data_IF_082213226714
#
_entry.id   IF_082213226714
#
_cell.length_a   1.000
_cell.length_b   1.000
_cell.length_c   1.000
_cell.angle_alpha   90.00
_cell.angle_beta   90.00
_cell.angle_gamma   90.00
#
_symmetry.space_group_name_H-M   'P 1'
#
loop_
_entity.id
_entity.type
_entity.pdbx_description
1 polymer ?
#
# COMPACT_ATOMS: atom_id res chain seq x y z
N UNK A 1 -7.94 14.26 18.37
CA UNK A 1 -7.19 13.36 19.91
C UNK A 1 -6.45 12.21 18.52
N UNK A 2 -5.71 12.60 18.80
CA UNK A 2 -4.70 11.46 17.98
C UNK A 2 -4.26 10.40 18.48
N UNK A 3 -4.69 9.40 18.12
CA UNK A 3 -4.61 7.79 18.85
C UNK A 3 -3.36 7.41 18.59
N UNK A 4 -2.80 6.05 19.09
CA UNK A 4 -1.37 5.83 19.04
C UNK A 4 -1.32 4.95 17.49
N UNK A 5 -2.43 4.42 16.97
CA UNK A 5 -2.67 3.88 15.68
C UNK A 5 -2.85 5.18 14.87
N UNK A 6 -3.15 6.52 15.19
CA UNK A 6 -3.17 7.41 13.90
C UNK A 6 -1.88 7.48 13.66
N UNK A 7 -0.98 8.02 14.46
CA UNK A 7 0.25 8.35 14.57
C UNK A 7 1.10 7.18 14.08
N UNK A 8 1.26 6.12 14.30
CA UNK A 8 1.93 4.94 13.67
C UNK A 8 1.66 4.83 12.14
N UNK A 9 0.29 4.94 11.91
CA UNK A 9 0.06 4.95 9.98
C UNK A 9 0.98 6.11 9.52
N UNK A 10 0.66 7.56 9.92
CA UNK A 10 0.62 8.55 9.31
C UNK A 10 2.82 8.56 9.25
N UNK A 11 3.02 8.09 10.74
CA UNK A 11 4.55 7.87 10.35
C UNK A 11 5.34 7.23 9.31
N UNK A 12 4.73 5.63 9.56
CA UNK A 12 4.78 4.59 8.40
C UNK A 12 4.81 5.24 7.01
N UNK A 13 3.85 6.24 6.73
CA UNK A 13 3.08 6.90 5.37
C UNK A 13 4.38 7.58 4.79
N UNK A 14 4.96 8.34 5.91
CA UNK A 14 5.62 9.72 5.86
C UNK A 14 7.27 9.06 5.46
N UNK A 15 7.23 8.08 6.33
CA UNK A 15 9.03 7.65 6.45
C UNK A 15 9.06 6.66 4.89
N UNK A 16 8.15 5.93 4.72
CA UNK A 16 8.00 5.12 2.95
C UNK A 16 7.64 5.55 2.03
N UNK A 17 7.29 7.20 2.38
CA UNK A 17 6.54 8.24 1.33
C UNK A 17 5.41 7.37 0.54
N UNK A 18 4.74 6.82 1.45
CA UNK A 18 3.12 5.92 0.64
C UNK A 18 2.45 6.99 0.26
N UNK A 19 0.97 6.42 -0.85
CA UNK A 19 0.40 7.79 -1.29
C UNK A 19 -1.08 6.92 -0.14
N UNK A 20 -1.25 8.68 -0.10
CA UNK A 20 -2.81 8.00 0.85
C UNK A 20 -3.82 8.87 0.02
N UNK A 21 -5.23 8.34 -0.59
CA UNK A 21 -5.87 8.88 -1.44
C UNK A 21 -6.93 9.69 -0.92
N UNK A 22 -7.43 10.90 -1.39
CA UNK A 22 -8.48 11.86 -0.87
C UNK A 22 -9.34 11.37 0.27
N UNK A 23 -10.02 10.56 -0.27
CA UNK A 23 -11.17 9.85 0.56
C UNK A 23 -10.67 9.08 1.82
N UNK A 24 -9.37 8.60 1.32
CA UNK A 24 -8.82 8.38 2.78
C UNK A 24 -7.89 9.18 4.02
N UNK A 25 -7.76 10.42 3.33
CA UNK A 25 -7.35 11.44 4.11
C UNK A 25 -8.77 12.00 4.40
N UNK A 26 -10.11 12.20 3.91
CA UNK A 26 -10.72 12.81 4.29
C UNK A 26 -11.60 11.89 5.32
N UNK A 27 -11.16 10.66 5.70
CA UNK A 27 -11.57 9.35 6.65
C UNK A 27 -10.70 9.83 8.35
N UNK A 28 -9.18 10.15 7.71
CA UNK A 28 -8.54 10.56 8.87
C UNK A 28 -9.02 11.98 9.44
N UNK A 29 -9.92 12.58 9.15
CA UNK A 29 -9.95 13.98 9.85
C UNK A 29 -11.59 13.90 9.89
N UNK A 30 -12.12 12.62 9.77
CA UNK A 30 -13.12 12.30 10.51
C UNK A 30 -13.60 11.04 11.46
N UNK A 31 -13.47 11.32 12.44
CA UNK A 31 -13.52 10.65 13.67
C UNK A 31 -14.81 9.41 13.53
N UNK A 32 -15.76 9.78 13.22
CA UNK A 32 -16.75 9.05 13.12
C UNK A 32 -16.80 7.91 12.19
N UNK A 33 -16.25 8.63 10.57
CA UNK A 33 -15.88 7.57 8.86
C UNK A 33 -14.81 6.46 10.08
N UNK A 34 -14.00 6.87 10.82
CA UNK A 34 -12.81 5.93 10.89
C UNK A 34 -13.03 4.53 12.27
N UNK A 35 -14.46 4.95 12.55
CA UNK A 35 -14.62 3.62 13.00
C UNK A 35 -15.31 2.80 12.46
N UNK A 36 -15.61 3.06 11.13
CA UNK A 36 -16.43 2.01 10.06
C UNK A 36 -15.68 1.96 8.99
N UNK A 37 -14.71 2.88 8.36
CA UNK A 37 -14.23 2.80 7.14
C UNK A 37 -12.82 2.62 7.20
N UNK A 38 -12.62 2.21 6.14
CA UNK A 38 -10.70 1.76 6.36
C UNK A 38 -9.91 3.14 5.43
N UNK A 39 -9.11 3.06 6.30
CA UNK A 39 -7.97 4.31 5.70
C UNK A 39 -6.71 3.19 4.90
N UNK A 40 -6.51 3.97 3.43
CA UNK A 40 -5.82 2.73 2.79
C UNK A 40 -4.92 3.88 2.32
N UNK A 41 -3.12 3.11 1.93
CA UNK A 41 -1.92 3.39 1.80
C UNK A 41 -1.44 3.01 0.62
N UNK A 42 -1.48 3.20 -0.62
CA UNK A 42 -0.64 2.96 -1.53
C UNK A 42 1.20 3.14 -2.05
N UNK A 43 1.84 2.12 -2.45
CA UNK A 43 3.18 2.44 -2.96
C UNK A 43 3.00 3.97 -3.44
N UNK A 44 2.36 4.86 -4.04
CA UNK A 44 2.40 5.78 -4.95
C UNK A 44 0.95 5.96 -5.71
N UNK A 45 1.11 6.84 -6.00
CA UNK A 45 -0.37 7.56 -6.98
C UNK A 45 -0.48 6.34 -7.88
N UNK A 46 0.06 6.25 -8.84
CA UNK A 46 0.24 5.20 -10.10
C UNK A 46 -0.63 3.88 -9.64
N UNK A 47 0.00 3.37 -8.31
CA UNK A 47 -0.81 2.26 -7.55
C UNK A 47 -1.94 2.07 -7.34
N UNK A 48 -1.98 3.52 -6.73
CA UNK A 48 -3.78 3.51 -6.58
C UNK A 48 -4.57 3.51 -8.26
N UNK A 49 -4.34 4.30 -8.77
CA UNK A 49 -4.76 4.38 -10.07
C UNK A 49 -5.08 2.89 -10.74
N UNK A 50 -3.78 1.88 -10.82
CA UNK A 50 -3.90 0.82 -11.43
C UNK A 50 -4.26 -0.48 -10.90
N UNK A 51 -5.05 0.40 -9.53
CA UNK A 51 -5.90 -1.09 -8.90
C UNK A 51 -4.61 -2.01 -8.20
N UNK A 52 -3.39 -1.89 -7.69
CA UNK A 52 -2.78 -2.96 -7.94
C UNK A 52 -2.92 -3.09 -5.81
N UNK A 53 -3.60 -2.74 -5.40
CA UNK A 53 -3.69 -2.75 -3.72
C UNK A 53 -3.30 -1.63 -2.76
N UNK A 54 -3.86 -2.05 -1.66
CA UNK A 54 -3.00 -1.09 -0.92
C UNK A 54 -1.92 -1.52 -0.11
N UNK A 55 -0.95 -0.83 0.56
CA UNK A 55 0.06 -1.88 1.40
C UNK A 55 -0.12 -1.83 2.33
N UNK A 56 -0.90 -0.64 3.30
CA UNK A 56 -0.74 -0.41 4.95
C UNK A 56 -2.44 0.13 4.60
N UNK A 57 -2.95 -0.28 5.55
CA UNK A 57 -4.42 0.20 6.01
C UNK A 57 -4.59 0.41 7.46
N UNK A 58 -5.75 0.84 8.01
CA UNK A 58 -6.19 1.37 9.15
C UNK A 58 -7.54 1.27 9.50
N UNK A 59 -8.49 0.35 10.45
CA UNK A 59 -9.85 0.32 10.39
C UNK A 59 -9.61 0.61 12.23
N UNK A 60 -10.87 1.49 12.49
CA UNK A 60 -10.91 1.50 14.11
C UNK A 60 -9.47 2.02 14.24
N UNK A 61 -8.34 2.67 14.49
CA UNK A 61 -6.94 2.82 15.59
C UNK A 61 -6.44 1.72 14.77
N UNK A 62 -6.84 0.46 14.50
CA UNK A 62 -5.86 -0.92 14.50
C UNK A 62 -4.95 -0.74 12.89
N UNK A 63 -3.96 -0.79 13.16
CA UNK A 63 -2.97 -0.83 11.55
C UNK A 63 -2.61 -2.29 10.52
N UNK A 64 -3.05 -2.21 9.64
CA UNK A 64 -3.03 -3.45 9.21
C UNK A 64 -1.66 -3.38 8.32
N UNK A 65 -0.63 -4.10 7.94
CA UNK A 65 0.51 -4.12 6.75
C UNK A 65 -0.19 -5.64 5.71
N UNK A 66 0.56 -5.29 4.60
CA UNK A 66 0.73 -6.57 3.56
C UNK A 66 1.96 -7.29 3.81
N UNK A 67 2.04 -8.25 3.95
CA UNK A 67 3.00 -9.25 4.03
C UNK A 67 3.96 -9.67 2.55
N UNK A 68 3.17 -9.78 1.33
CA UNK A 68 3.45 -10.28 0.65
C UNK A 68 2.72 -9.88 -0.84
N UNK A 69 3.44 -10.24 -1.71
CA UNK A 69 3.16 -9.53 -3.12
C UNK A 69 2.69 -11.15 -3.97
N UNK A 70 1.95 -11.04 -4.96
CA UNK A 70 1.75 -11.65 -5.70
C UNK A 70 1.55 -11.36 -7.20
N UNK A 71 3.08 -11.91 -8.10
CA UNK A 71 3.41 -12.37 -9.33
C UNK A 71 2.22 -12.74 -10.33
N UNK A 72 1.68 -13.72 -9.68
CA UNK A 72 0.87 -14.84 -10.92
C UNK A 72 -0.39 -14.40 -10.88
N UNK A 73 -0.85 -13.30 -10.37
CA UNK A 73 -2.23 -13.15 -11.14
C UNK A 73 -2.82 -12.77 -12.64
N UNK A 74 -3.07 -13.27 -13.41
CA UNK A 74 -2.96 -12.73 -14.25
C UNK A 74 -4.15 -12.45 -15.18
N UNK A 75 -4.08 -11.22 -15.86
CA UNK A 75 -4.93 -10.83 -16.09
C UNK A 75 -5.95 -11.23 -17.55
N UNK A 76 -7.22 -10.72 -18.14
CA UNK A 76 -8.01 -11.85 -18.79
C UNK A 76 -6.74 -11.85 -20.02
N UNK A 77 -6.13 -11.05 -20.16
CA UNK A 77 -5.19 -11.17 -21.02
C UNK A 77 -3.87 -11.80 -21.20
N UNK A 78 -3.51 -12.68 -19.99
CA UNK A 78 -2.51 -13.31 -19.51
C UNK A 78 -1.04 -12.85 -19.26
N UNK A 79 -1.44 -11.54 -19.21
CA UNK A 79 -0.35 -10.74 -18.47
C UNK A 79 0.02 -11.13 -16.70
N UNK A 80 1.14 -11.03 -16.67
CA UNK A 80 1.27 -11.06 -14.97
C UNK A 80 0.63 -9.83 -14.19
N UNK A 81 -0.38 -9.62 -12.98
CA UNK A 81 -0.06 -8.87 -12.21
C UNK A 81 0.40 -8.68 -11.18
N UNK A 82 1.16 -7.57 -10.50
CA UNK A 82 1.54 -7.15 -9.42
C UNK A 82 0.75 -6.84 -8.63
N UNK A 83 0.38 -7.64 -7.43
CA UNK A 83 -0.68 -7.50 -6.28
C UNK A 83 -0.05 -7.60 -4.74
N UNK A 84 -0.59 -6.75 -4.20
CA UNK A 84 -0.14 -6.63 -2.78
C UNK A 84 -1.05 -8.04 -1.77
N UNK A 85 -1.07 -9.08 -1.15
CA UNK A 85 -2.01 -10.28 -0.60
C UNK A 85 -1.23 -9.96 0.64
N UNK A 86 -1.96 -10.66 1.97
CA UNK A 86 -2.23 -10.98 3.15
C UNK A 86 -1.82 -10.03 3.97
N UNK A 87 -2.98 -9.29 4.52
CA UNK A 87 -3.49 -8.39 5.79
C UNK A 87 -3.09 -8.85 6.79
N UNK A 88 -1.98 -8.37 7.92
CA UNK A 88 -2.02 -8.65 8.84
C UNK A 88 -1.92 -7.78 9.89
N UNK A 89 -2.49 -8.10 11.46
CA UNK A 89 -2.51 -6.89 12.03
C UNK A 89 -0.99 -6.29 12.61
N UNK A 90 -0.75 -5.25 12.33
CA UNK A 90 0.54 -4.49 13.05
C UNK A 90 1.35 -4.49 13.94
N UNK A 91 0.29 -5.03 15.05
CA UNK A 91 0.84 -4.58 16.31
C UNK A 91 1.77 -5.87 17.18
N UNK A 92 1.91 -6.62 16.34
CA UNK A 92 2.83 -7.94 16.36
C UNK A 92 4.31 -7.64 16.16
N UNK A 93 4.92 -6.40 15.02
CA UNK A 93 5.58 -5.98 14.43
C UNK A 93 6.14 -4.76 15.20
N UNK A 94 7.63 -4.39 15.58
CA UNK A 94 7.96 -3.06 15.36
C UNK A 94 7.77 -1.85 14.26
N UNK A 95 7.29 -0.84 14.36
CA UNK A 95 8.05 0.36 13.43
C UNK A 95 8.88 -0.06 12.48
N UNK A 96 10.29 -0.60 13.36
CA UNK A 96 11.03 -0.40 12.34
C UNK A 96 11.21 -1.81 11.41
N UNK A 97 10.98 -3.02 12.41
CA UNK A 97 10.49 -4.36 10.91
C UNK A 97 9.45 -3.93 9.98
N UNK A 98 8.54 -3.32 10.28
CA UNK A 98 7.39 -2.84 9.20
C UNK A 98 7.58 -1.98 8.16
N UNK A 99 8.64 -1.19 8.46
CA UNK A 99 9.62 0.08 7.38
C UNK A 99 10.28 -0.63 6.65
N UNK A 100 10.70 -1.57 7.06
CA UNK A 100 11.97 -2.48 6.07
C UNK A 100 11.21 -3.67 5.56
N UNK A 101 10.24 -4.17 5.90
CA UNK A 101 9.93 -5.31 5.02
C UNK A 101 8.69 -4.64 4.27
N UNK A 102 7.99 -3.30 4.58
CA UNK A 102 6.94 -2.60 3.51
C UNK A 102 7.84 -1.44 2.59
N UNK A 103 9.21 -1.61 3.02
CA UNK A 103 10.50 -0.49 2.04
C UNK A 103 10.89 -1.61 1.31
N UNK A 104 10.80 -3.03 1.49
CA UNK A 104 11.30 -4.34 0.17
C UNK A 104 10.13 -4.08 -0.78
N UNK A 105 8.88 -3.96 -0.31
CA UNK A 105 7.63 -4.54 -1.09
C UNK A 105 7.15 -3.49 -1.92
N UNK A 106 7.51 -2.20 -1.66
CA UNK A 106 7.87 -0.71 -2.47
C UNK A 106 8.71 -0.79 -3.31
N UNK A 107 10.12 -1.57 -2.93
CA UNK A 107 11.06 -1.97 -3.77
C UNK A 107 10.92 -2.41 -5.06
N UNK A 108 10.37 -3.46 -4.92
CA UNK A 108 9.83 -5.07 -6.13
C UNK A 108 8.98 -4.07 -6.81
N UNK A 109 7.75 -3.85 -6.32
CA UNK A 109 6.40 -3.28 -6.92
C UNK A 109 6.96 -2.22 -8.23
N UNK A 110 8.09 -1.27 -7.69
CA UNK A 110 8.52 -0.24 -8.48
C UNK A 110 9.53 -0.57 -9.97
N UNK A 111 10.48 -2.04 -9.10
CA UNK A 111 10.79 -2.48 -9.93
C UNK A 111 10.36 -3.39 -10.99
N UNK A 112 9.14 -3.55 -11.00
CA UNK A 112 8.46 -4.36 -11.82
C UNK A 112 7.48 -3.57 -12.57
N UNK A 113 6.96 -2.39 -11.92
CA UNK A 113 6.50 -1.54 -12.80
C UNK A 113 7.85 -0.62 -14.07
N UNK A 114 9.31 -0.67 -13.53
CA UNK A 114 10.16 0.09 -14.64
C UNK A 114 10.12 -1.32 -15.60
N UNK A 115 10.48 -2.61 -14.79
CA UNK A 115 10.40 -3.89 -16.26
C UNK A 115 9.28 -3.53 -17.34
N UNK A 116 7.64 -3.34 -16.81
CA UNK A 116 6.82 -2.94 -17.61
C UNK A 116 6.86 -1.82 -19.09
N UNK A 117 7.22 -0.48 -18.26
CA UNK A 117 7.32 0.18 -19.10
C UNK A 117 8.47 0.32 -19.85
N UNK A 118 9.75 -0.50 -19.79
CA UNK A 118 10.64 -1.22 -20.73
C UNK A 118 10.16 -1.69 -21.70
N UNK A 119 9.81 -2.74 -21.15
CA UNK A 119 8.93 -3.32 -22.40
C UNK A 119 8.42 -3.16 -23.36
N UNK A 120 7.34 -1.69 -22.82
CA UNK A 120 5.99 -1.26 -23.51
C UNK A 120 7.11 -0.13 -24.79
N UNK A 121 7.88 0.54 -24.34
CA UNK A 121 9.03 1.48 -25.20
C UNK A 121 9.96 0.76 -26.37
N UNK A 122 10.24 -0.32 -25.62
CA UNK A 122 10.66 -1.45 -27.06
C UNK A 122 9.83 -2.40 -27.98
N UNK A 123 9.04 -2.15 -27.51
CA UNK A 123 7.63 -3.00 -28.43
C UNK A 123 7.39 -1.53 -29.73
N UNK A 124 7.54 -0.36 -29.14
CA UNK A 124 7.25 0.56 -29.66
C UNK A 124 8.19 1.07 -30.88
N UNK A 125 9.35 0.60 -30.91
CA UNK A 125 10.65 0.40 -31.78
C UNK A 125 10.42 -0.95 -32.79
#
# INVERSE_FOLDING_TARGET
MVTEGIERFNKIVMLLGLYVDKDSQDILNDPERMKHEPVMAFVNEESFLNHSGYILSMIDECVYACLETVEDMKDDLGNKEFVFNGCVPAWTYTDEMLCEHLGELCKEYKAHFQKKRLASLMEDF
#
